data_IF_765420317220
#
_entry.id   IF_765420317220
#
_cell.length_a   1.000
_cell.length_b   1.000
_cell.length_c   1.000
_cell.angle_alpha   90.00
_cell.angle_beta   90.00
_cell.angle_gamma   90.00
#
_symmetry.space_group_name_H-M   'P 1'
#
loop_
_entity.id
_entity.type
_entity.pdbx_description
1 polymer ?
#
# COMPACT_ATOMS: atom_id res chain seq x y z
N UNK A 1 -5.00 52.04 -12.66
CA UNK A 1 -4.98 50.94 -12.91
C UNK A 1 -4.11 50.26 -12.28
N UNK A 2 -3.21 49.78 -11.00
CA UNK A 2 -2.65 48.81 -10.68
C UNK A 2 -2.34 47.79 -10.79
N UNK A 3 -1.73 46.99 -11.66
CA UNK A 3 -1.22 45.81 -11.31
C UNK A 3 0.25 45.55 -11.20
N UNK A 4 0.38 44.78 -10.13
CA UNK A 4 1.96 44.50 -9.30
C UNK A 4 3.08 43.60 -10.10
N UNK A 5 4.21 43.41 -10.37
CA UNK A 5 5.63 43.31 -10.62
C UNK A 5 5.54 41.60 -9.93
N UNK A 6 5.39 40.24 -10.76
CA UNK A 6 5.37 39.03 -9.87
C UNK A 6 6.82 38.12 -10.04
N UNK A 7 7.69 38.49 -10.31
CA UNK A 7 9.40 37.78 -10.40
C UNK A 7 8.95 36.68 -10.33
N UNK A 8 9.02 35.88 -10.97
CA UNK A 8 9.90 34.11 -10.73
C UNK A 8 9.94 33.17 -9.35
N UNK A 9 8.59 33.01 -8.56
CA UNK A 9 8.36 32.15 -7.66
C UNK A 9 7.47 30.71 -8.03
N UNK A 10 7.39 30.44 -9.37
CA UNK A 10 6.61 29.10 -9.68
C UNK A 10 7.06 27.98 -9.58
N UNK A 11 8.67 28.02 -10.35
CA UNK A 11 8.99 26.53 -10.99
C UNK A 11 10.09 25.73 -9.57
N UNK A 12 10.20 26.10 -8.42
CA UNK A 12 10.84 25.93 -7.53
C UNK A 12 9.64 25.05 -6.58
N UNK A 13 8.62 25.62 -6.04
CA UNK A 13 8.05 25.02 -5.30
C UNK A 13 7.12 23.66 -6.34
N UNK A 14 7.56 22.97 -7.34
CA UNK A 14 6.17 21.94 -8.13
C UNK A 14 7.63 20.94 -8.36
N UNK A 15 8.79 21.03 -8.08
CA UNK A 15 10.35 20.10 -7.89
C UNK A 15 10.07 19.74 -6.32
N UNK A 16 10.19 20.41 -5.66
CA UNK A 16 9.85 20.45 -4.09
C UNK A 16 8.60 19.05 -3.87
N UNK A 17 7.66 20.19 -4.61
CA UNK A 17 6.20 18.98 -4.21
C UNK A 17 6.30 17.90 -4.71
N UNK A 18 6.84 17.70 -5.77
CA UNK A 18 7.38 16.27 -6.39
C UNK A 18 8.20 15.31 -5.65
N UNK A 19 8.99 15.83 -4.85
CA UNK A 19 9.83 14.94 -4.75
C UNK A 19 9.86 14.68 -2.80
N UNK A 20 8.80 15.61 -2.14
CA UNK A 20 8.17 14.94 -0.99
C UNK A 20 7.05 14.15 -1.22
N UNK A 21 6.28 14.11 -2.61
CA UNK A 21 5.61 13.06 -3.03
C UNK A 21 6.12 11.37 -3.06
N UNK A 22 7.10 11.74 -3.59
CA UNK A 22 7.75 10.84 -3.91
C UNK A 22 8.50 9.72 -2.43
N UNK A 23 9.10 10.62 -1.51
CA UNK A 23 9.57 10.29 0.07
C UNK A 23 8.43 9.53 0.79
N UNK A 24 7.13 10.70 0.69
CA UNK A 24 5.70 9.79 1.33
C UNK A 24 5.42 8.49 0.62
N UNK A 25 5.50 8.12 -0.58
CA UNK A 25 5.01 7.07 -0.76
C UNK A 25 5.91 5.85 -0.40
N UNK A 26 7.25 6.55 -0.47
CA UNK A 26 8.05 5.31 -0.04
C UNK A 26 8.25 5.17 1.40
N UNK A 27 7.73 6.31 2.58
CA UNK A 27 7.56 6.18 4.13
C UNK A 27 6.62 5.38 3.97
N UNK A 28 5.13 5.11 3.43
CA UNK A 28 4.28 4.33 3.57
C UNK A 28 4.13 2.92 2.57
N UNK A 29 4.99 2.83 2.15
CA UNK A 29 5.56 1.67 1.61
C UNK A 29 6.50 0.43 2.12
N UNK A 30 7.11 1.14 3.21
CA UNK A 30 8.09 0.80 4.67
C UNK A 30 7.12 0.33 5.25
N UNK A 31 5.67 1.14 5.70
CA UNK A 31 5.03 0.59 6.85
C UNK A 31 4.21 -0.35 6.54
N UNK A 32 3.81 -0.45 4.94
CA UNK A 32 3.17 -1.56 4.70
C UNK A 32 4.13 -3.16 4.19
N UNK A 33 5.06 -2.77 3.83
CA UNK A 33 6.29 -3.68 3.84
C UNK A 33 6.04 -4.55 5.87
N UNK A 34 6.53 -3.75 6.85
CA UNK A 34 6.63 -4.12 8.07
C UNK A 34 5.23 -4.69 8.65
N UNK A 35 4.02 -4.38 8.10
CA UNK A 35 2.88 -5.15 8.70
C UNK A 35 2.70 -6.57 7.34
N UNK A 36 3.22 -6.20 6.32
CA UNK A 36 3.33 -8.13 5.75
C UNK A 36 4.65 -8.50 6.17
N UNK A 37 5.36 -8.22 6.83
CA UNK A 37 6.15 -8.88 7.48
C UNK A 37 5.83 -8.93 8.93
N UNK A 38 4.34 -9.28 9.46
CA UNK A 38 3.92 -9.88 10.50
C UNK A 38 4.17 -8.64 11.89
N UNK A 39 4.08 -7.75 11.49
CA UNK A 39 4.65 -6.41 12.78
C UNK A 39 2.71 -6.05 13.10
N UNK A 40 2.77 -6.00 14.19
CA UNK A 40 1.49 -5.83 14.68
C UNK A 40 0.73 -4.17 14.37
N UNK A 41 0.15 -4.13 13.81
CA UNK A 41 -0.48 -2.89 13.26
C UNK A 41 -0.49 -1.39 14.05
N UNK A 42 -0.87 -2.59 15.89
CA UNK A 42 -0.59 -1.21 16.08
C UNK A 42 0.86 -0.39 16.52
N UNK A 43 1.62 -1.21 16.48
CA UNK A 43 3.27 -1.23 16.40
C UNK A 43 3.88 -0.43 15.31
N UNK A 44 3.12 -1.01 14.24
CA UNK A 44 3.39 0.36 13.33
C UNK A 44 2.88 1.32 12.91
N UNK A 45 1.77 1.55 13.35
CA UNK A 45 0.53 2.70 13.33
C UNK A 45 1.82 3.68 14.57
N UNK A 46 2.27 3.25 15.54
CA UNK A 46 3.10 4.16 16.64
C UNK A 46 4.31 4.87 16.13
N UNK A 47 5.10 3.43 15.51
CA UNK A 47 6.50 3.61 14.95
C UNK A 47 6.67 4.45 13.74
N UNK A 48 5.68 4.71 12.82
CA UNK A 48 5.48 5.54 11.50
C UNK A 48 4.55 6.86 11.73
N UNK A 49 4.40 6.87 13.51
CA UNK A 49 3.54 7.87 13.56
C UNK A 49 1.85 7.74 12.37
N UNK A 50 1.35 6.98 12.61
CA UNK A 50 0.26 6.89 11.31
C UNK A 50 -0.68 6.75 12.40
N UNK A 51 -2.20 7.43 11.79
CA UNK A 51 -2.98 7.12 12.98
C UNK A 51 -3.49 5.26 12.30
N UNK A 52 -3.75 4.88 13.24
CA UNK A 52 -4.08 3.34 13.24
C UNK A 52 -5.28 2.83 12.04
N UNK A 53 -6.46 3.52 12.32
CA UNK A 53 -7.67 3.79 11.26
C UNK A 53 -6.79 4.15 9.55
N UNK A 54 -6.25 5.19 9.33
CA UNK A 54 -5.66 5.96 8.06
C UNK A 54 -4.67 4.67 7.41
N UNK A 55 -3.79 3.59 8.76
CA UNK A 55 -3.01 2.37 7.94
C UNK A 55 -4.20 1.15 7.73
N UNK A 56 -4.63 1.10 8.45
CA UNK A 56 -5.88 -0.10 8.05
C UNK A 56 -6.26 0.42 6.60
N UNK A 57 -6.98 1.44 6.75
CA UNK A 57 -7.68 2.02 5.43
C UNK A 57 -6.36 1.77 4.36
N UNK A 58 -5.22 2.75 4.46
CA UNK A 58 -3.71 2.38 3.12
C UNK A 58 -3.64 0.56 3.31
N UNK A 59 -4.15 -0.06 4.18
CA UNK A 59 -3.73 -1.41 3.50
C UNK A 59 -4.94 -1.88 2.67
N UNK A 60 -6.25 -1.45 2.83
CA UNK A 60 -7.10 -1.52 2.37
C UNK A 60 -6.87 -1.56 0.83
N UNK A 61 -6.67 -0.43 0.64
CA UNK A 61 -6.57 0.35 -0.57
C UNK A 61 -5.56 -0.20 -1.57
N UNK A 62 -4.03 -0.46 -0.90
CA UNK A 62 -3.05 -0.86 -1.56
C UNK A 62 -3.38 -2.85 -2.24
N UNK A 63 -4.18 -3.43 -0.83
CA UNK A 63 -4.68 -4.60 -1.67
C UNK A 63 -5.57 -4.21 -2.97
N UNK A 64 -6.34 -3.64 -3.18
CA UNK A 64 -7.38 -3.75 -3.88
C UNK A 64 -6.81 -3.10 -5.06
N UNK A 65 -5.89 -2.37 -5.46
CA UNK A 65 -4.60 -1.53 -6.18
C UNK A 65 -3.87 -2.81 -6.44
N UNK A 66 -3.17 -3.38 -5.69
CA UNK A 66 -1.93 -4.68 -6.57
C UNK A 66 -2.87 -5.81 -7.05
N UNK A 67 -4.63 -5.82 -6.82
CA UNK A 67 -5.20 -6.75 -7.72
C UNK A 67 -5.51 -6.26 -8.95
N UNK A 68 -5.90 -4.74 -8.86
CA UNK A 68 -6.19 -4.16 -10.15
C UNK A 68 -4.88 -3.80 -11.14
N UNK A 69 -3.53 -3.85 -10.40
CA UNK A 69 -2.09 -4.03 -11.62
C UNK A 69 -2.08 -5.51 -11.94
N UNK A 70 -2.55 -6.63 -10.78
CA UNK A 70 -2.32 -7.91 -11.50
C UNK A 70 -2.95 -8.37 -12.79
N UNK A 71 -3.94 -7.91 -12.46
CA UNK A 71 -5.34 -8.23 -13.87
C UNK A 71 -4.77 -7.08 -15.18
N UNK A 72 -3.98 -5.87 -14.96
CA UNK A 72 -3.83 -5.14 -15.76
C UNK A 72 -2.30 -5.64 -16.63
N UNK A 73 -1.57 -6.43 -15.91
CA UNK A 73 -0.32 -6.74 -16.07
C UNK A 73 -0.75 -8.12 -17.21
N UNK A 74 -1.87 -9.06 -16.38
CA UNK A 74 -2.13 -9.99 -17.32
C UNK A 74 -2.98 -9.26 -18.57
N UNK A 75 -3.62 -8.53 -18.72
CA UNK A 75 -4.25 -7.95 -20.38
C UNK A 75 -3.06 -7.50 -21.08
N UNK A 76 -1.96 -7.01 -20.34
CA UNK A 76 -1.20 -6.77 -21.43
C UNK A 76 0.03 -8.41 -21.78
N UNK A 77 -0.15 -8.80 -20.91
CA UNK A 77 1.06 -10.35 -21.72
C UNK A 77 1.76 -10.18 -20.59
N UNK A 78 2.05 -9.73 -19.51
CA UNK A 78 3.49 -9.12 -18.68
C UNK A 78 3.18 -10.49 -17.46
N UNK A 79 3.05 -11.79 -17.60
CA UNK A 79 3.00 -13.32 -17.25
C UNK A 79 3.58 -12.89 -16.32
N UNK A 80 5.20 -12.37 -16.16
CA UNK A 80 6.09 -12.88 -14.88
C UNK A 80 5.79 -11.75 -13.99
N UNK A 81 5.20 -10.13 -14.58
CA UNK A 81 4.87 -9.15 -13.75
C UNK A 81 3.06 -9.40 -12.42
N UNK A 82 2.48 -10.44 -13.57
CA UNK A 82 1.68 -10.66 -13.26
C UNK A 82 1.77 -11.82 -11.84
N UNK A 83 2.63 -12.92 -11.76
CA UNK A 83 2.52 -13.85 -11.14
C UNK A 83 3.09 -13.23 -9.75
N UNK A 84 4.28 -12.30 -9.79
CA UNK A 84 5.22 -11.44 -8.99
C UNK A 84 4.08 -10.93 -7.75
N UNK A 85 2.79 -10.04 -8.79
CA UNK A 85 1.64 -9.20 -7.80
C UNK A 85 0.38 -10.47 -7.15
N UNK A 86 0.20 -11.47 -7.68
CA UNK A 86 -0.70 -12.12 -7.70
C UNK A 86 -1.09 -12.56 -6.47
N UNK A 87 0.16 -12.80 -5.20
CA UNK A 87 -0.20 -12.71 -4.28
C UNK A 87 0.16 -11.88 -2.97
N UNK A 88 0.07 -10.55 -3.70
CA UNK A 88 0.51 -9.31 -2.72
C UNK A 88 -1.08 -8.96 -2.24
N UNK A 89 -1.90 -9.13 -2.67
CA UNK A 89 -3.36 -8.40 -2.53
C UNK A 89 -3.62 -9.38 -1.57
N UNK A 90 -3.73 -10.58 -0.72
CA UNK A 90 -4.19 -10.86 0.32
C UNK A 90 -3.04 -10.66 1.50
N UNK A 91 -2.12 -11.02 1.39
CA UNK A 91 -0.88 -10.77 1.89
C UNK A 91 -1.31 -8.57 2.46
N UNK A 92 -1.41 -7.87 1.85
CA UNK A 92 -1.84 -6.37 1.88
C UNK A 92 -2.94 -6.69 3.24
N UNK A 93 -3.98 -7.48 2.51
CA UNK A 93 -5.44 -7.31 3.08
C UNK A 93 -5.13 -7.54 4.26
N UNK A 94 -5.01 -8.95 5.14
CA UNK A 94 -4.76 -8.88 5.68
C UNK A 94 -3.57 -8.85 6.76
N UNK A 95 -2.38 -8.24 6.20
CA UNK A 95 -1.16 -8.36 6.62
C UNK A 95 -0.58 -9.00 6.87
N UNK A 96 -0.04 -9.73 6.43
CA UNK A 96 0.25 -11.93 6.67
C UNK A 96 0.65 -11.99 5.53
N UNK A 97 2.00 -12.74 6.04
CA UNK A 97 2.71 -13.29 5.09
C UNK A 97 1.96 -14.71 4.22
N UNK A 98 2.70 -15.40 3.17
CA UNK A 98 1.90 -15.82 2.30
C UNK A 98 1.54 -17.49 2.65
N UNK A 99 2.31 -18.04 4.23
CA UNK A 99 1.94 -19.19 4.84
C UNK A 99 0.61 -19.37 5.39
N UNK A 100 0.72 -18.22 5.95
CA UNK A 100 -1.02 -18.06 6.76
C UNK A 100 -2.14 -17.73 6.10
N UNK A 101 -1.45 -17.50 4.74
CA UNK A 101 -2.90 -17.49 3.86
C UNK A 101 -3.59 -18.60 3.61
N UNK A 102 -3.07 -20.03 3.54
CA UNK A 102 -3.38 -21.11 3.52
C UNK A 102 -4.28 -21.27 4.67
N UNK A 103 -3.93 -21.11 6.52
CA UNK A 103 -4.50 -21.62 7.52
C UNK A 103 -5.34 -20.59 7.41
N UNK A 104 -5.62 -19.31 7.13
CA UNK A 104 -7.08 -18.28 6.98
C UNK A 104 -8.21 -18.80 6.13
N UNK A 105 -7.71 -19.57 5.03
CA UNK A 105 -8.69 -19.90 4.20
C UNK A 105 -9.41 -20.93 4.26
N UNK A 106 -8.72 -21.80 5.65
CA UNK A 106 -9.20 -23.45 6.33
C UNK A 106 -9.96 -22.67 7.76
N UNK A 107 -9.66 -22.03 7.99
CA UNK A 107 -10.56 -21.00 9.52
C UNK A 107 -12.07 -20.97 9.25
N UNK A 108 -12.80 -20.46 7.85
CA UNK A 108 -14.21 -21.08 7.95
C UNK A 108 -14.71 -22.32 8.00
N UNK A 109 -13.82 -23.56 7.26
CA UNK A 109 -14.24 -24.71 7.48
C UNK A 109 -13.86 -25.18 8.57
N UNK A 110 -13.18 -24.96 9.71
CA UNK A 110 -12.74 -25.50 10.88
C UNK A 110 -13.32 -24.97 11.88
N UNK A 111 -14.05 -23.51 11.71
CA UNK A 111 -15.19 -23.23 12.62
C UNK A 111 -16.59 -23.72 12.57
N UNK A 112 -17.08 -24.40 11.51
CA UNK A 112 -18.17 -24.79 11.11
C UNK A 112 -18.15 -26.94 11.79
N UNK A 113 -17.52 -27.15 11.77
CA UNK A 113 -17.23 -28.78 12.66
C UNK A 113 -17.80 -28.60 14.01
N UNK A 114 -18.26 -27.72 14.76
CA UNK A 114 -18.77 -27.60 16.15
C UNK A 114 -20.18 -27.68 16.10
#
# INVERSE_FOLDING_TARGET
MRCLAGKQVASKNNKESASLNQLRRFYLSLALHRLICEEKLAQVAERFAINRGLLQSLMQQASTYAGMVTVFCNRLGWIHMERLLSGFQMRLYFGVSNELLDLIRLSPLLNNSR
#
